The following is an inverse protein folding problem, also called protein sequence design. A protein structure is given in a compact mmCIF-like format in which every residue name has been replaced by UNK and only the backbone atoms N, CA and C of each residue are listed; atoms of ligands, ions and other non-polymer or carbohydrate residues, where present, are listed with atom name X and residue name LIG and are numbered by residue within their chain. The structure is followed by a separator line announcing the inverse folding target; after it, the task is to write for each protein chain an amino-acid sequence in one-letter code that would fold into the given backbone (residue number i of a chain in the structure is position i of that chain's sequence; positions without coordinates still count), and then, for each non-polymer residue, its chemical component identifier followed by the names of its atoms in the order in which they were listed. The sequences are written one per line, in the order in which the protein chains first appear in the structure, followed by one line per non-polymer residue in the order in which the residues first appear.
data_IF_351953394940
#
_entry.id   IF_351953394940
#
_cell.length_a   1.000
_cell.length_b   1.000
_cell.length_c   1.000
_cell.angle_alpha   90.00
_cell.angle_beta   90.00
_cell.angle_gamma   90.00
#
_symmetry.space_group_name_H-M   'P 1'
#
loop_
_entity.id
_entity.type
_entity.pdbx_description
1 polymer ?
#
# COMPACT_ATOMS: atom_id res chain seq x y z
N UNK A 1 50.34 -21.18 36.73
CA UNK A 1 49.70 -20.76 36.50
C UNK A 1 49.94 -18.96 36.08
N UNK A 2 51.07 -19.01 35.50
CA UNK A 2 51.82 -17.48 35.27
C UNK A 2 51.62 -17.16 33.83
N UNK A 3 51.56 -18.30 32.90
CA UNK A 3 51.68 -17.96 31.24
C UNK A 3 50.84 -17.49 30.51
N UNK A 4 49.22 -17.39 30.93
CA UNK A 4 47.96 -16.46 30.39
C UNK A 4 48.04 -14.81 30.10
N UNK A 5 48.74 -14.66 31.45
CA UNK A 5 48.57 -13.27 31.47
C UNK A 5 49.51 -12.39 31.23
N UNK A 6 51.14 -13.15 30.60
CA UNK A 6 51.77 -12.29 29.66
C UNK A 6 51.60 -12.34 28.17
N UNK A 7 50.69 -12.39 27.54
CA UNK A 7 50.11 -12.06 25.79
C UNK A 7 49.58 -10.88 25.66
N UNK A 8 48.67 -10.49 26.83
CA UNK A 8 47.75 -9.68 26.71
C UNK A 8 48.97 -8.05 26.89
N UNK A 9 49.61 -8.00 27.42
CA UNK A 9 50.38 -6.83 27.78
C UNK A 9 51.55 -6.55 26.40
N UNK A 10 51.22 -7.50 25.63
CA UNK A 10 52.21 -7.11 24.33
C UNK A 10 51.88 -6.50 22.99
N UNK A 11 49.99 -6.57 23.32
CA UNK A 11 49.50 -5.79 22.19
C UNK A 11 49.44 -4.41 22.61
N UNK A 12 50.05 -3.51 20.97
CA UNK A 12 49.94 -2.28 21.49
C UNK A 12 48.28 -1.54 22.12
N UNK A 13 48.52 -0.24 22.38
CA UNK A 13 47.34 0.05 23.36
C UNK A 13 46.26 0.67 21.80
N UNK A 14 46.64 0.88 21.04
CA UNK A 14 46.08 1.22 19.89
C UNK A 14 44.93 -0.20 19.28
N UNK A 15 45.50 -1.35 19.15
CA UNK A 15 44.99 -2.69 19.20
C UNK A 15 43.98 -3.19 19.60
N UNK A 16 44.19 -2.42 21.35
CA UNK A 16 42.90 -2.66 22.40
C UNK A 16 42.04 -1.90 22.18
N UNK A 17 42.32 -0.62 21.94
CA UNK A 17 41.53 0.37 21.48
C UNK A 17 40.34 -0.13 20.55
N UNK A 18 41.12 -0.52 19.16
CA UNK A 18 40.40 -0.82 18.28
C UNK A 18 39.46 -2.32 18.35
N UNK A 19 39.88 -3.24 19.21
CA UNK A 19 39.56 -4.54 19.94
C UNK A 19 38.47 -4.19 20.68
N UNK A 20 38.15 -2.84 21.80
CA UNK A 20 37.28 -2.50 22.56
C UNK A 20 36.04 -2.07 21.58
N UNK A 21 36.69 -1.43 20.49
CA UNK A 21 35.67 -0.31 19.62
C UNK A 21 34.71 -1.77 18.98
N UNK A 22 35.54 -2.55 18.83
CA UNK A 22 34.49 -3.62 17.83
C UNK A 22 33.57 -4.34 18.77
N UNK A 23 34.16 -4.70 19.73
CA UNK A 23 33.11 -5.68 20.90
C UNK A 23 32.14 -4.67 21.25
N UNK A 24 32.04 -3.14 21.56
CA UNK A 24 31.37 -2.67 22.10
C UNK A 24 30.31 -2.18 20.35
N UNK A 25 30.40 -2.38 19.22
CA UNK A 25 29.73 -2.60 17.46
C UNK A 25 29.31 -3.48 18.11
N UNK A 26 29.23 -4.74 18.10
CA UNK A 26 29.18 -6.21 18.44
C UNK A 26 27.96 -6.41 19.27
N UNK A 27 28.20 -5.44 20.21
CA UNK A 27 27.19 -5.74 21.46
C UNK A 27 26.07 -4.57 21.02
N UNK A 28 26.09 -3.39 20.36
CA UNK A 28 24.76 -2.83 20.23
C UNK A 28 24.23 -3.12 19.13
N UNK A 29 24.87 -4.01 17.83
CA UNK A 29 24.08 -4.63 17.08
C UNK A 29 23.70 -6.23 17.82
N UNK A 30 24.16 -6.98 18.59
CA UNK A 30 23.59 -8.24 19.62
C UNK A 30 22.23 -7.60 20.07
N UNK A 31 22.32 -6.40 20.74
CA UNK A 31 20.92 -5.62 21.40
C UNK A 31 19.75 -5.10 20.58
N UNK A 32 20.93 -4.55 19.44
CA UNK A 32 19.50 -4.37 18.53
C UNK A 32 18.69 -5.30 17.88
N UNK A 33 19.64 -6.25 17.71
CA UNK A 33 18.94 -7.95 17.54
C UNK A 33 18.12 -8.41 18.60
N UNK A 34 18.63 -8.50 19.48
CA UNK A 34 17.31 -8.65 20.97
C UNK A 34 16.44 -8.02 20.62
N UNK A 35 16.75 -6.87 21.06
CA UNK A 35 15.38 -5.68 20.67
C UNK A 35 14.29 -6.04 19.75
N UNK A 36 14.93 -6.05 18.64
CA UNK A 36 14.42 -6.22 17.15
C UNK A 36 12.90 -7.40 17.66
N UNK A 37 13.68 -8.79 18.10
CA UNK A 37 13.02 -9.82 17.63
C UNK A 37 12.18 -10.24 19.29
N UNK A 38 12.49 -9.26 20.13
CA UNK A 38 11.62 -9.46 21.20
C UNK A 38 10.24 -8.04 21.31
N UNK A 39 10.48 -7.53 20.08
CA UNK A 39 9.32 -6.82 20.04
C UNK A 39 8.63 -6.95 18.36
N UNK A 40 9.01 -7.76 17.82
CA UNK A 40 8.63 -8.19 16.74
C UNK A 40 7.15 -9.29 16.72
N UNK A 41 5.96 -8.77 16.27
CA UNK A 41 5.16 -9.41 16.49
C UNK A 41 4.20 -9.57 15.26
N UNK A 42 3.57 -9.86 14.97
CA UNK A 42 2.54 -10.03 13.59
C UNK A 42 0.73 -10.00 13.79
N UNK A 43 0.38 -8.74 13.16
CA UNK A 43 -1.06 -8.32 12.86
C UNK A 43 -2.07 -9.69 13.29
N UNK A 44 -2.76 -9.74 13.68
CA UNK A 44 -3.74 -11.43 13.51
C UNK A 44 -4.43 -10.86 12.52
N UNK A 45 -5.00 -11.93 12.15
CA UNK A 45 -6.30 -12.23 10.64
C UNK A 45 -7.49 -11.87 11.15
N UNK A 46 -8.48 -11.65 10.11
CA UNK A 46 -10.08 -11.67 10.60
C UNK A 46 -10.22 -10.64 11.83
N UNK A 47 -9.14 -9.58 12.01
CA UNK A 47 -9.47 -8.83 12.74
C UNK A 47 -10.51 -7.49 12.61
N UNK A 48 -11.66 -7.39 13.05
CA UNK A 48 -12.68 -6.55 12.97
C UNK A 48 -12.15 -5.01 12.86
N UNK A 49 -12.69 -3.90 11.96
CA UNK A 49 -11.61 -2.96 11.76
C UNK A 49 -13.35 -1.75 12.38
N UNK A 50 -12.60 -0.83 13.06
CA UNK A 50 -13.40 0.52 13.44
C UNK A 50 -14.17 0.89 12.32
N UNK A 51 -15.32 1.33 12.41
CA UNK A 51 -15.85 2.38 11.32
C UNK A 51 -16.32 3.29 12.63
N UNK A 52 -15.20 4.70 11.46
CA UNK A 52 -15.34 6.27 11.88
C UNK A 52 -15.96 6.91 11.22
N UNK A 53 -16.94 8.06 11.45
CA UNK A 53 -17.21 8.86 10.45
C UNK A 53 -18.81 9.50 10.74
N UNK A 54 -19.54 10.17 9.39
CA UNK A 54 -20.96 10.63 9.88
C UNK A 54 -21.37 10.43 7.91
N UNK A 55 -21.62 9.10 7.53
CA UNK A 55 -22.26 9.07 6.53
C UNK A 55 -23.86 8.99 6.79
N UNK A 56 -23.71 8.26 7.68
CA UNK A 56 -24.86 7.64 8.38
C UNK A 56 -25.84 9.27 8.61
N UNK A 57 -25.26 10.40 8.83
CA UNK A 57 -26.13 11.36 8.85
C UNK A 57 -26.96 12.10 7.56
N UNK A 58 -26.29 10.98 6.70
CA UNK A 58 -27.05 11.95 4.93
C UNK A 58 -27.96 11.21 4.31
N UNK A 59 -28.71 10.10 5.09
CA UNK A 59 -30.11 8.94 5.23
C UNK A 59 -29.95 8.20 3.48
N UNK A 60 -29.15 8.19 2.80
CA UNK A 60 -28.83 7.91 1.05
C UNK A 60 -28.05 6.35 1.59
N UNK A 61 -28.72 5.66 1.20
CA UNK A 61 -28.34 4.29 0.63
C UNK A 61 -27.72 4.05 -0.81
N UNK A 62 -27.35 2.97 -1.02
CA UNK A 62 -26.72 2.80 -2.14
C UNK A 62 -28.16 2.21 -3.07
N UNK A 63 -28.35 2.38 -4.64
CA UNK A 63 -29.27 2.11 -5.30
C UNK A 63 -28.62 1.25 -6.61
N UNK A 64 -29.56 0.39 -6.99
CA UNK A 64 -29.03 -0.24 -8.00
C UNK A 64 -29.80 0.80 -9.59
N UNK A 65 -28.74 0.37 -10.74
CA UNK A 65 -28.94 1.35 -11.71
C UNK A 65 -28.14 2.91 -11.55
N UNK A 66 -27.64 3.24 -10.62
CA UNK A 66 -27.03 4.17 -10.44
C UNK A 66 -25.54 4.42 -10.65
N UNK A 67 -25.31 5.56 -11.46
CA UNK A 67 -23.74 5.47 -11.60
C UNK A 67 -23.21 5.80 -10.33
N UNK A 68 -21.49 5.11 -10.05
CA UNK A 68 -21.00 5.50 -9.35
C UNK A 68 -19.63 5.85 -9.29
N UNK A 69 -19.11 6.40 -8.29
CA UNK A 69 -17.70 6.44 -8.60
C UNK A 69 -16.67 6.31 -7.39
N UNK A 70 -15.29 5.88 -7.75
CA UNK A 70 -14.14 5.33 -6.98
C UNK A 70 -12.77 5.62 -7.29
N UNK A 71 -12.41 6.09 -6.47
CA UNK A 71 -11.09 6.34 -6.62
C UNK A 71 -10.09 5.18 -5.95
N UNK A 72 -8.77 5.06 -6.55
CA UNK A 72 -7.83 4.44 -5.73
C UNK A 72 -6.24 5.20 -5.78
N UNK A 73 -5.53 5.31 -4.78
CA UNK A 73 -4.47 6.61 -4.65
C UNK A 73 -3.50 5.63 -3.81
N UNK A 74 -2.45 5.61 -3.91
CA UNK A 74 -0.95 5.00 -2.76
C UNK A 74 -0.70 6.71 -2.90
N UNK A 75 -0.92 6.77 -1.25
CA UNK A 75 -0.34 8.23 -1.11
C UNK A 75 2.05 8.00 -0.69
N UNK A 76 2.10 6.96 -0.94
CA UNK A 76 3.67 6.78 -0.80
C UNK A 76 3.98 7.75 0.73
N UNK A 77 3.89 7.56 1.43
CA UNK A 77 3.41 7.76 3.16
C UNK A 77 4.24 9.20 3.04
N UNK A 78 3.53 10.12 1.86
CA UNK A 78 3.70 11.63 1.60
C UNK A 78 5.39 12.05 1.55
N UNK A 79 6.12 10.80 1.22
CA UNK A 79 7.54 11.73 1.12
C UNK A 79 7.61 10.92 -0.85
N UNK A 80 7.14 10.80 -2.13
CA UNK A 80 7.41 10.77 -2.93
C UNK A 80 7.57 11.26 -3.74
N UNK A 81 7.36 13.11 -3.80
CA UNK A 81 7.03 13.93 -4.51
C UNK A 81 8.30 13.31 -5.93
N UNK A 82 7.88 14.35 -6.73
CA UNK A 82 8.51 14.15 -8.35
C UNK A 82 9.94 14.02 -8.49
N UNK A 83 10.79 14.80 -7.20
CA UNK A 83 12.12 14.99 -7.19
C UNK A 83 12.48 14.01 -6.29
N UNK A 84 11.79 12.99 -5.84
CA UNK A 84 12.26 11.92 -4.46
C UNK A 84 13.01 10.74 -5.40
N UNK A 85 13.46 9.78 -4.66
CA UNK A 85 14.20 8.90 -4.71
C UNK A 85 14.00 7.77 -3.46
N UNK A 86 13.83 6.60 -3.75
CA UNK A 86 14.15 5.85 -2.74
C UNK A 86 15.25 5.13 -2.54
N UNK A 87 16.02 4.73 -1.34
CA UNK A 87 17.12 4.18 -1.41
C UNK A 87 16.86 2.39 -1.68
N UNK A 88 15.53 1.93 -1.21
CA UNK A 88 15.32 0.23 -1.31
C UNK A 88 15.38 0.35 -3.09
N UNK A 89 14.81 0.87 -3.85
CA UNK A 89 14.88 0.76 -5.69
C UNK A 89 16.12 1.33 -6.15
N UNK A 90 17.22 1.62 -5.41
CA UNK A 90 18.13 2.32 -5.83
C UNK A 90 18.76 4.12 -5.42
N UNK A 91 17.81 4.48 -5.37
CA UNK A 91 17.73 6.02 -4.78
C UNK A 91 18.56 6.00 -3.78
N UNK A 92 18.51 7.38 -2.92
CA UNK A 92 18.83 7.83 -1.70
C UNK A 92 18.29 8.21 -0.70
N UNK A 93 17.20 8.66 -0.34
CA UNK A 93 16.36 8.66 0.31
C UNK A 93 15.56 8.20 1.37
N UNK A 94 15.10 7.58 2.40
CA UNK A 94 14.92 6.53 2.97
C UNK A 94 13.39 7.03 4.41
N UNK A 95 13.04 8.61 4.40
CA UNK A 95 12.38 9.37 5.04
C UNK A 95 11.82 10.00 4.03
N UNK A 96 10.99 10.93 4.04
CA UNK A 96 10.20 12.52 3.61
C UNK A 96 11.16 13.25 3.95
N UNK A 97 11.31 14.57 3.03
CA UNK A 97 12.06 15.65 3.36
C UNK A 97 12.27 16.34 4.15
N UNK A 98 10.88 16.28 4.99
CA UNK A 98 10.28 16.95 6.34
C UNK A 98 8.82 16.75 6.55
N UNK A 99 8.62 17.25 7.57
CA UNK A 99 7.22 16.85 8.11
C UNK A 99 6.25 18.06 7.47
N UNK A 100 6.47 19.12 6.74
CA UNK A 100 6.47 20.14 6.08
C UNK A 100 5.92 19.99 4.65
N UNK A 101 7.03 18.81 4.30
CA UNK A 101 6.90 18.17 2.58
C UNK A 101 6.04 16.89 3.06
N UNK A 102 5.58 16.24 3.85
CA UNK A 102 4.64 15.43 4.40
C UNK A 102 3.11 15.47 4.24
N UNK A 103 3.18 17.00 4.59
CA UNK A 103 2.11 17.75 4.84
C UNK A 103 1.61 18.16 3.56
N UNK A 104 2.10 19.23 2.89
CA UNK A 104 2.20 19.50 1.53
C UNK A 104 2.02 18.42 0.29
N UNK A 105 2.78 16.94 0.55
CA UNK A 105 2.29 15.85 -0.61
C UNK A 105 0.83 15.39 -0.28
N UNK A 106 0.38 14.65 1.04
CA UNK A 106 -0.45 14.55 1.52
C UNK A 106 -1.44 15.64 1.41
N UNK A 107 -1.09 16.98 1.48
CA UNK A 107 -2.45 18.15 0.95
C UNK A 107 -2.50 18.23 -0.06
N UNK A 108 -1.54 17.93 -0.68
CA UNK A 108 -2.02 18.00 -2.71
C UNK A 108 -2.78 16.57 -2.67
N UNK A 109 -2.66 15.52 -2.73
CA UNK A 109 -2.97 14.29 -3.16
C UNK A 109 -4.56 14.31 -2.58
N UNK A 110 -5.07 14.54 -1.50
CA UNK A 110 -6.26 14.86 -0.59
C UNK A 110 -7.20 15.83 -1.75
N UNK A 111 -5.99 17.30 -1.62
CA UNK A 111 -7.00 18.11 -2.50
C UNK A 111 -7.49 17.72 -3.74
N UNK A 112 -6.10 17.33 -4.34
CA UNK A 112 -6.92 16.98 -5.89
C UNK A 112 -8.17 15.33 -6.07
N UNK A 113 -7.71 14.70 -4.61
CA UNK A 113 -9.10 13.70 -4.66
C UNK A 113 -10.35 14.28 -4.59
N UNK A 114 -10.50 15.65 -3.69
CA UNK A 114 -11.61 16.52 -3.22
C UNK A 114 -12.42 16.74 -5.07
N UNK A 115 -11.29 17.16 -5.01
CA UNK A 115 -11.73 17.84 -6.66
C UNK A 115 -12.67 16.78 -7.77
N UNK A 116 -12.08 15.16 -7.61
CA UNK A 116 -12.88 14.20 -7.91
C UNK A 116 -13.95 14.18 -7.79
N UNK A 117 -14.61 14.41 -6.65
CA UNK A 117 -15.84 14.24 -5.73
C UNK A 117 -16.26 12.55 -5.75
N UNK A 118 -15.27 11.71 -5.82
CA UNK A 118 -15.76 10.18 -5.82
C UNK A 118 -17.03 9.43 -4.62
N UNK A 119 -17.65 8.95 -4.84
CA UNK A 119 -18.52 7.93 -3.62
C UNK A 119 -17.71 7.50 -3.05
N UNK A 120 -16.27 6.43 -3.09
CA UNK A 120 -15.77 6.11 -2.78
C UNK A 120 -14.23 6.05 -2.85
N UNK A 121 -13.17 6.01 -1.57
CA UNK A 121 -11.62 6.17 -2.22
C UNK A 121 -10.93 5.29 -1.30
N UNK A 122 -9.93 4.40 -2.21
CA UNK A 122 -8.68 3.62 -1.17
C UNK A 122 -7.89 4.05 -1.25
N UNK A 123 -7.35 4.53 -0.17
CA UNK A 123 -5.77 5.17 0.21
C UNK A 123 -4.55 3.99 0.79
N UNK A 124 -3.45 3.93 -0.35
CA UNK A 124 -2.34 2.90 0.80
C UNK A 124 -1.35 3.87 0.87
N UNK A 125 -0.72 3.21 1.85
CA UNK A 125 0.56 3.91 2.37
C UNK A 125 0.56 5.43 3.39
N UNK A 126 -0.83 5.02 3.82
CA UNK A 126 -1.38 6.21 4.94
C UNK A 126 -0.27 5.63 6.18
N UNK A 127 0.59 6.61 6.68
CA UNK A 127 1.34 6.82 7.82
C UNK A 127 0.25 7.16 8.98
N UNK A 128 0.31 6.66 9.95
CA UNK A 128 -0.29 7.05 11.58
C UNK A 128 0.70 7.58 12.40
N UNK A 129 1.44 7.13 12.31
CA UNK A 129 3.33 7.49 13.92
C UNK A 129 4.23 6.48 13.06
N UNK A 130 5.13 7.55 12.07
CA UNK A 130 5.93 6.80 11.75
C UNK A 130 7.34 7.60 11.85
N UNK A 131 8.50 7.01 12.18
CA UNK A 131 9.57 8.02 11.61
C UNK A 131 9.59 8.47 10.22
N UNK A 132 9.36 7.77 9.52
CA UNK A 132 9.84 8.29 8.05
C UNK A 132 8.79 8.95 7.46
N UNK A 133 7.84 9.25 8.32
CA UNK A 133 7.11 10.91 7.44
C UNK A 133 6.83 11.84 8.93
N UNK A 134 8.10 11.74 9.44
CA UNK A 134 8.31 12.61 10.84
C UNK A 134 6.94 13.19 11.98
N UNK A 135 6.37 11.41 12.14
CA UNK A 135 4.96 11.33 12.68
C UNK A 135 3.43 12.30 12.66
N UNK A 136 3.70 12.61 11.14
CA UNK A 136 2.50 12.98 10.68
C UNK A 136 1.87 12.26 10.47
N UNK A 137 0.31 12.26 11.17
CA UNK A 137 -0.91 11.28 10.83
C UNK A 137 -1.38 11.74 10.21
N UNK A 138 -1.41 10.90 8.86
CA UNK A 138 -1.69 11.43 7.24
C UNK A 138 -3.58 10.89 7.25
N UNK A 139 -3.81 10.11 8.33
CA UNK A 139 -5.01 9.44 8.30
C UNK A 139 -5.73 10.12 9.09
N UNK A 140 -5.42 11.02 10.64
CA UNK A 140 -6.53 11.87 10.76
C UNK A 140 -6.47 13.32 9.00
N UNK A 141 -5.19 13.39 8.20
CA UNK A 141 -5.72 14.93 7.09
C UNK A 141 -6.78 13.90 6.53
N UNK A 142 -6.58 12.23 6.26
CA UNK A 142 -7.64 12.57 4.97
C UNK A 142 -9.13 12.43 5.67
N UNK A 143 -9.38 11.98 7.17
CA UNK A 143 -10.56 11.93 7.93
C UNK A 143 -10.87 13.34 8.20
N UNK A 144 -10.28 14.76 8.15
CA UNK A 144 -10.23 15.85 8.22
C UNK A 144 -10.76 16.26 6.81
N UNK A 145 -10.26 15.57 5.98
CA UNK A 145 -10.62 16.20 4.49
C UNK A 145 -11.81 15.53 3.55
N UNK A 146 -12.52 14.42 4.24
CA UNK A 146 -13.32 13.58 3.64
C UNK A 146 -14.21 13.88 5.14
N UNK A 147 -14.80 14.70 6.02
CA UNK A 147 -15.39 14.56 7.35
C UNK A 147 -17.08 14.16 7.02
N UNK A 148 -17.57 14.26 5.96
CA UNK A 148 -18.82 13.68 5.75
C UNK A 148 -18.83 12.33 5.26
N UNK A 149 -17.79 11.29 5.16
CA UNK A 149 -17.59 10.10 4.84
C UNK A 149 -16.87 9.05 6.02
N UNK A 150 -17.94 8.08 6.31
CA UNK A 150 -17.10 6.89 6.86
C UNK A 150 -15.97 6.46 6.65
N UNK A 151 -15.41 6.41 7.36
CA UNK A 151 -13.80 5.86 7.10
C UNK A 151 -13.41 4.48 8.11
N UNK A 152 -12.60 3.83 7.50
CA UNK A 152 -12.10 2.56 7.83
C UNK A 152 -10.52 2.58 7.83
N UNK A 153 -9.66 2.49 8.91
CA UNK A 153 -8.10 2.19 8.77
C UNK A 153 -7.95 0.51 8.69
N UNK A 154 -6.95 -0.05 8.27
CA UNK A 154 -6.52 -1.34 8.42
C UNK A 154 -4.73 -1.40 8.34
N UNK A 155 -4.75 -1.59 9.64
CA UNK A 155 -2.91 -1.42 9.66
C UNK A 155 -2.47 -2.29 8.79
N UNK A 156 -1.81 -2.30 7.75
CA UNK A 156 -0.44 -3.17 6.94
C UNK A 156 0.81 -3.11 7.56
N UNK A 157 1.74 -2.15 8.24
CA UNK A 157 2.57 -2.39 8.57
C UNK A 157 2.63 -1.66 9.78
N UNK A 158 3.50 -2.20 11.04
CA UNK A 158 3.49 -2.44 12.44
C UNK A 158 5.26 -2.47 12.56
N UNK A 159 6.16 -1.73 12.42
CA UNK A 159 7.24 -2.21 12.78
C UNK A 159 8.37 -1.53 13.99
N UNK A 160 8.80 -2.10 14.91
CA UNK A 160 9.48 -1.50 16.06
C UNK A 160 10.79 -0.43 15.61
N UNK A 161 11.73 -0.62 14.88
CA UNK A 161 12.48 0.09 14.25
C UNK A 161 13.65 -0.35 12.71
N UNK A 162 13.22 0.05 11.78
CA UNK A 162 13.90 -0.30 11.36
C UNK A 162 15.37 0.17 10.90
N UNK A 163 16.03 0.24 11.23
CA UNK A 163 17.99 0.34 11.23
C UNK A 163 18.81 0.91 10.42
N UNK A 164 18.18 1.10 8.85
CA UNK A 164 18.61 1.41 7.97
C UNK A 164 18.06 1.79 7.00
N UNK A 165 18.50 2.86 6.32
CA UNK A 165 19.78 2.89 6.04
C UNK A 165 20.23 3.50 7.36
N UNK A 166 21.88 3.57 7.90
CA UNK A 166 22.50 3.77 8.96
C UNK A 166 22.47 5.15 9.31
N UNK A 167 22.48 6.19 8.46
CA UNK A 167 22.96 7.57 9.05
C UNK A 167 21.29 8.27 8.96
N UNK A 168 20.13 7.73 8.23
CA UNK A 168 18.99 8.47 8.11
C UNK A 168 17.74 6.96 8.21
N UNK A 169 18.04 6.18 9.61
CA UNK A 169 17.18 4.74 9.78
C UNK A 169 15.62 5.17 9.13
N UNK A 170 15.27 4.33 7.99
CA UNK A 170 13.60 4.07 8.15
C UNK A 170 12.87 4.40 9.20
N UNK A 171 13.03 3.72 10.12
CA UNK A 171 12.63 3.64 11.84
C UNK A 171 11.90 2.89 12.36
N UNK A 172 10.59 3.40 13.22
CA UNK A 172 9.49 2.90 13.44
C UNK A 172 8.39 3.33 12.29
N UNK A 173 7.71 2.38 12.34
CA UNK A 173 6.80 3.01 11.66
C UNK A 173 5.17 1.81 11.89
N UNK A 174 3.90 3.16 12.17
CA UNK A 174 2.60 2.71 12.12
C UNK A 174 2.31 3.00 10.83
N UNK A 175 1.75 2.14 9.99
CA UNK A 175 0.92 2.60 8.62
C UNK A 175 -0.16 1.43 7.98
N UNK A 176 -0.92 1.80 7.19
CA UNK A 176 -2.12 1.40 7.46
C UNK A 176 -2.83 1.83 5.67
N UNK A 177 -3.94 0.98 4.90
CA UNK A 177 -4.76 1.34 4.10
C UNK A 177 -6.22 2.36 5.06
N UNK A 178 -6.89 2.68 4.24
CA UNK A 178 -7.85 3.58 4.37
C UNK A 178 -8.83 3.59 3.21
N UNK A 179 -9.94 3.22 3.71
CA UNK A 179 -11.50 3.03 3.21
C UNK A 179 -12.54 4.27 3.45
N UNK A 180 -12.26 4.89 2.57
CA UNK A 180 -13.72 6.02 3.02
C UNK A 180 -14.97 6.04 1.97
N UNK A 181 -15.98 5.98 2.37
CA UNK A 181 -17.40 5.95 1.92
C UNK A 181 -18.27 7.17 1.88
N UNK A 182 -18.91 7.41 1.05
CA UNK A 182 -19.95 8.62 1.38
C UNK A 182 -21.22 7.76 2.40
N UNK A 183 -21.54 6.95 1.94
CA UNK A 183 -22.55 5.94 2.46
C UNK A 183 -21.92 5.20 3.61
N UNK A 184 -22.74 4.89 4.38
CA UNK A 184 -22.65 4.16 6.00
C UNK A 184 -22.16 2.67 5.84
N UNK A 185 -21.03 2.36 6.39
CA UNK A 185 -20.21 1.29 6.26
C UNK A 185 -21.14 0.37 7.59
N UNK A 186 -21.24 -0.19 6.86
CA UNK A 186 -21.78 -1.37 8.35
C UNK A 186 -21.00 -2.06 9.17
N UNK A 187 -20.19 -2.51 8.16
CA UNK A 187 -18.62 -3.19 9.04
C UNK A 187 -17.72 -3.18 8.35
N UNK A 188 -16.34 -3.59 9.11
CA UNK A 188 -15.00 -3.12 8.37
C UNK A 188 -14.55 -4.77 8.80
N UNK A 189 -13.45 -5.50 7.83
CA UNK A 189 -12.87 -6.98 8.68
C UNK A 189 -11.06 -6.32 7.74
N UNK A 190 -10.25 -6.65 8.63
CA UNK A 190 -8.71 -6.97 8.28
C UNK A 190 -8.31 -8.04 8.07
N UNK A 191 -8.07 -8.77 5.98
CA UNK A 191 -7.52 -9.98 6.43
C UNK A 191 -6.03 -9.99 5.71
N UNK A 192 -5.57 -10.53 6.85
CA UNK A 192 -3.65 -11.16 6.34
C UNK A 192 -3.43 -11.52 5.24
N UNK A 193 -2.60 -11.09 4.15
CA UNK A 193 -2.21 -11.72 3.28
C UNK A 193 -0.94 -12.43 3.63
N UNK A 194 -0.60 -13.59 2.96
CA UNK A 194 0.68 -14.88 2.74
C UNK A 194 1.75 -13.90 2.70
N UNK A 195 2.42 -14.19 3.82
CA UNK A 195 4.39 -13.75 2.97
C UNK A 195 5.18 -14.52 2.87
N UNK A 196 6.43 -14.13 2.97
CA UNK A 196 7.59 -15.08 2.35
C UNK A 196 7.69 -16.01 3.75
N UNK A 197 8.26 -16.91 4.15
CA UNK A 197 8.49 -18.02 4.91
C UNK A 197 9.98 -18.42 4.94
N UNK A 198 10.81 -17.68 4.54
CA UNK A 198 12.25 -17.66 4.48
C UNK A 198 12.65 -16.26 5.56
N UNK A 199 13.78 -16.01 5.82
CA UNK A 199 14.52 -15.18 7.17
C UNK A 199 13.89 -13.72 6.77
N UNK A 200 13.50 -13.61 5.35
CA UNK A 200 13.02 -12.48 4.91
C UNK A 200 11.76 -11.97 5.62
N UNK A 201 11.43 -12.97 6.10
CA UNK A 201 10.13 -12.43 6.90
C UNK A 201 9.95 -11.91 7.88
N UNK A 202 11.13 -11.20 8.78
CA UNK A 202 11.36 -10.49 9.60
C UNK A 202 11.23 -8.84 8.45
N UNK A 203 11.42 -9.09 7.73
CA UNK A 203 11.70 -7.01 7.24
C UNK A 203 10.19 -6.87 5.94
N UNK A 204 9.40 -8.51 6.03
CA UNK A 204 8.02 -7.92 5.56
C UNK A 204 6.73 -7.36 6.40
N UNK A 205 6.17 -6.64 5.09
CA UNK A 205 5.06 -5.94 5.77
C UNK A 205 4.13 -6.89 6.24
N UNK A 206 2.87 -6.18 7.14
CA UNK A 206 1.66 -7.17 7.68
C UNK A 206 0.75 -6.38 6.31
N UNK A 207 1.45 -7.22 5.07
CA UNK A 207 0.49 -7.22 3.58
C UNK A 207 -1.10 -7.81 4.50
N UNK A 208 -2.01 -6.82 4.09
CA UNK A 208 -3.43 -6.74 4.00
C UNK A 208 -4.07 -6.53 2.83
N UNK A 209 -5.86 -7.05 2.92
CA UNK A 209 -6.66 -6.01 2.45
C UNK A 209 -7.94 -5.68 3.37
N UNK A 210 -8.73 -4.69 3.25
CA UNK A 210 -9.57 -4.29 3.92
C UNK A 210 -11.20 -4.38 3.25
N UNK A 211 -11.73 -5.14 3.98
CA UNK A 211 -13.48 -5.28 3.04
C UNK A 211 -14.21 -4.66 4.27
N UNK A 212 -15.18 -3.77 3.68
CA UNK A 212 -15.85 -2.78 4.12
C UNK A 212 -17.14 -3.25 3.37
N UNK A 213 -18.22 -3.48 4.44
CA UNK A 213 -19.23 -4.13 4.02
C UNK A 213 -20.78 -3.00 3.90
N UNK A 214 -21.51 -2.40 2.57
CA UNK A 214 -22.33 -1.79 2.57
C UNK A 214 -23.58 -2.34 2.33
N UNK A 215 -25.00 -1.17 2.19
CA UNK A 215 -26.21 -2.01 1.89
C UNK A 215 -26.48 -1.52 0.98
N UNK A 216 -27.40 -2.47 -0.24
CA UNK A 216 -28.11 -1.61 -1.52
C UNK A 216 -29.27 -2.02 -1.26
N UNK A 217 -30.77 -0.78 -1.43
CA UNK A 217 -31.80 -0.81 -1.19
C UNK A 217 -32.19 -2.25 -1.85
N UNK A 218 -31.85 -2.91 -3.11
CA UNK A 218 -32.46 -4.01 -3.38
C UNK A 218 -32.24 -4.90 -2.70
N UNK A 219 -31.44 -4.87 -1.27
CA UNK A 219 -31.14 -6.12 -0.34
C UNK A 219 -29.87 -6.83 -0.60
N UNK A 220 -29.04 -6.72 -1.73
CA UNK A 220 -28.22 -7.12 -1.74
C UNK A 220 -27.29 -6.11 -0.36
N UNK A 221 -25.83 -6.80 -0.83
CA UNK A 221 -24.56 -5.84 -0.33
C UNK A 221 -23.92 -5.24 -1.30
N UNK A 222 -22.62 -4.32 -0.95
CA UNK A 222 -21.33 -4.32 -1.53
C UNK A 222 -20.57 -3.79 -0.63
N UNK A 223 -19.67 -5.15 -1.25
CA UNK A 223 -18.04 -5.55 -0.90
C UNK A 223 -17.09 -4.42 -1.45
N UNK A 224 -16.84 -3.81 -0.54
CA UNK A 224 -15.22 -3.01 -0.92
C UNK A 224 -14.50 -3.25 -0.81
N UNK A 225 -13.31 -3.90 -1.44
CA UNK A 225 -12.02 -4.60 -0.59
C UNK A 225 -10.63 -3.45 -1.34
N UNK A 226 -10.24 -3.04 -0.49
CA UNK A 226 -8.73 -1.95 -0.47
C UNK A 226 -7.42 -3.12 -0.26
N UNK A 227 -7.13 -3.22 -1.19
CA UNK A 227 -5.83 -3.63 -1.46
C UNK A 227 -4.20 -3.24 -1.22
N UNK A 228 -3.88 -3.78 -0.73
CA UNK A 228 -1.86 -3.21 -1.16
C UNK A 228 -1.06 -4.98 -1.00
N UNK A 229 -0.99 -5.55 -2.44
CA UNK A 229 -0.15 -6.69 -2.56
C UNK A 229 1.25 -6.60 -2.40
N UNK A 230 1.81 -7.41 -2.39
CA UNK A 230 3.59 -7.38 -2.19
C UNK A 230 4.21 -7.23 -3.62
N UNK A 231 5.15 -5.89 -3.58
CA UNK A 231 5.85 -5.33 -4.32
C UNK A 231 6.92 -6.39 -4.89
N UNK A 232 7.70 -7.00 -3.77
CA UNK A 232 8.93 -7.09 -4.00
C UNK A 232 9.09 -8.93 -2.82
N UNK A 233 8.44 -9.91 -3.79
CA UNK A 233 8.82 -11.18 -2.83
C UNK A 233 10.48 -11.85 -3.88
N UNK A 234 11.03 -12.44 -3.01
CA UNK A 234 12.31 -13.27 -3.57
C UNK A 234 11.49 -14.81 -3.22
N UNK A 235 10.11 -15.16 -2.78
CA UNK A 235 9.22 -16.38 -3.13
C UNK A 235 8.47 -16.53 -4.07
N UNK A 236 8.62 -16.71 -5.17
CA UNK A 236 7.91 -17.06 -6.73
C UNK A 236 6.43 -17.08 -6.35
N UNK A 237 6.06 -17.91 -4.74
CA UNK A 237 4.52 -18.60 -4.18
C UNK A 237 3.42 -17.53 -3.94
N UNK A 238 4.73 -16.31 -3.08
CA UNK A 238 3.89 -15.48 -2.33
C UNK A 238 2.43 -14.47 -2.66
N UNK A 239 3.05 -13.93 -3.91
CA UNK A 239 2.15 -13.43 -4.89
C UNK A 239 0.96 -14.29 -5.22
N UNK A 240 0.98 -15.51 -5.89
CA UNK A 240 -0.13 -16.71 -6.31
C UNK A 240 -0.69 -17.01 -4.75
N UNK A 241 -0.20 -17.10 -3.89
CA UNK A 241 -0.83 -17.52 -2.41
C UNK A 241 -2.12 -16.45 -2.18
N UNK A 242 -1.10 -15.26 -2.32
CA UNK A 242 -1.73 -13.90 -1.95
C UNK A 242 -3.52 -13.96 -2.43
N UNK A 243 -3.24 -14.05 -4.08
CA UNK A 243 -4.07 -14.20 -5.23
C UNK A 243 -5.05 -15.23 -5.27
N UNK A 244 -4.29 -15.98 -4.29
CA UNK A 244 -5.49 -17.25 -4.51
C UNK A 244 -6.89 -17.11 -3.31
N UNK A 245 -5.99 -16.58 -2.24
CA UNK A 245 -6.64 -15.79 -0.95
C UNK A 245 -7.64 -14.81 -1.28
N UNK A 246 -7.48 -13.84 -2.00
CA UNK A 246 -8.67 -13.14 -2.18
C UNK A 246 -9.41 -13.36 -3.30
N UNK A 247 -9.18 -14.46 -4.18
CA UNK A 247 -10.49 -14.81 -4.93
C UNK A 247 -11.27 -15.67 -3.90
N UNK A 248 -10.78 -16.65 -3.60
CA UNK A 248 -11.57 -17.02 -2.38
C UNK A 248 -12.62 -16.35 -1.44
N UNK A 249 -12.12 -15.56 -0.87
CA UNK A 249 -13.02 -14.54 -0.84
C UNK A 249 -13.88 -13.79 -1.53
N UNK A 250 -13.38 -13.21 -2.84
CA UNK A 250 -14.24 -12.84 -3.49
C UNK A 250 -15.90 -13.62 -3.82
N UNK A 251 -15.54 -14.85 -4.20
CA UNK A 251 -15.99 -15.67 -4.50
C UNK A 251 -17.04 -16.24 -3.41
N UNK A 252 -16.74 -15.94 -1.95
CA UNK A 252 -17.24 -15.73 -0.65
C UNK A 252 -18.37 -15.15 -0.69
N UNK A 253 -17.80 -13.63 -1.06
CA UNK A 253 -18.64 -12.46 -0.77
C UNK A 253 -19.73 -12.27 -1.93
N UNK A 254 -19.59 -12.99 -3.33
CA UNK A 254 -20.22 -12.60 -4.09
C UNK A 254 -21.44 -13.65 -4.15
N UNK A 255 -20.65 -15.36 -3.33
CA UNK A 255 -22.07 -16.06 -3.91
C UNK A 255 -22.83 -15.94 -2.43
N UNK A 256 -22.29 -15.20 -1.66
CA UNK A 256 -24.04 -14.86 -0.45
C UNK A 256 -24.90 -14.24 -0.61
N UNK A 257 -25.85 -13.94 -1.84
CA UNK A 257 -27.03 -13.35 -1.94
C UNK A 257 -26.35 -12.41 -3.35
N UNK A 258 -26.10 -12.72 -4.30
CA UNK A 258 -25.14 -11.96 -5.95
C UNK A 258 -24.72 -10.79 -5.11
N UNK A 259 -23.94 -10.70 -4.17
CA UNK A 259 -23.24 -9.06 -3.54
C UNK A 259 -22.76 -8.85 -4.56
N UNK A 260 -22.43 -7.14 -5.14
CA UNK A 260 -21.39 -6.66 -5.55
C UNK A 260 -20.33 -6.71 -4.52
N UNK A 261 -19.28 -7.01 -5.77
CA UNK A 261 -17.63 -7.13 -4.83
C UNK A 261 -16.72 -6.53 -5.54
N UNK A 262 -16.38 -5.32 -5.38
CA UNK A 262 -15.58 -4.24 -5.98
C UNK A 262 -13.96 -4.49 -5.00
N UNK A 263 -12.92 -4.99 -5.58
CA UNK A 263 -11.65 -5.03 -5.22
C UNK A 263 -10.58 -3.46 -6.10
N UNK A 264 -9.91 -2.67 -5.40
CA UNK A 264 -9.30 -1.59 -5.88
C UNK A 264 -8.04 -1.33 -5.08
N UNK A 265 -7.11 -0.79 -5.45
CA UNK A 265 -5.47 -0.55 -4.42
C UNK A 265 -4.32 -0.83 -5.84
N UNK A 266 -3.40 -1.26 -5.38
CA UNK A 266 -2.27 -1.10 -5.65
C UNK A 266 -1.89 -2.69 -5.73
N UNK A 267 -1.97 -3.63 -7.02
CA UNK A 267 -1.51 -4.49 -7.38
C UNK A 267 -0.48 -5.36 -7.05
N UNK A 268 0.31 -4.08 -6.97
CA UNK A 268 1.90 -4.75 -7.70
C UNK A 268 2.55 -5.18 -8.61
N UNK A 269 1.23 -5.47 -9.78
CA UNK A 269 1.66 -6.06 -10.93
C UNK A 269 1.29 -5.39 -11.97
N UNK A 270 1.37 -5.41 -13.48
CA UNK A 270 0.88 -4.78 -14.68
C UNK A 270 -0.35 -5.40 -14.52
N UNK A 271 -1.46 -4.29 -14.11
CA UNK A 271 -2.63 -5.11 -14.32
C UNK A 271 -3.13 -4.90 -15.49
N UNK A 272 -3.17 -4.13 -16.60
CA UNK A 272 -3.31 -3.94 -18.12
C UNK A 272 -2.64 -5.89 -18.28
N UNK A 273 -2.09 -5.91 -18.11
CA UNK A 273 -0.90 -6.99 -18.13
C UNK A 273 0.03 -6.87 -19.74
N UNK A 274 0.17 -5.95 -20.33
CA UNK A 274 0.93 -5.11 -21.45
C UNK A 274 1.44 -3.88 -21.35
N UNK A 275 0.87 -2.73 -20.05
CA UNK A 275 1.10 -1.61 -20.16
C UNK A 275 2.63 -2.01 -19.92
N UNK A 276 3.75 -2.62 -19.74
CA UNK A 276 5.32 -2.47 -19.72
C UNK A 276 5.67 -2.10 -21.65
N UNK A 277 4.96 -2.57 -22.62
CA UNK A 277 5.16 -2.72 -24.11
C UNK A 277 4.66 -0.96 -24.43
N UNK A 278 3.28 -1.08 -23.84
CA UNK A 278 3.10 0.44 -24.33
C UNK A 278 3.39 1.88 -23.76
N UNK A 279 4.40 1.67 -22.09
CA UNK A 279 4.32 2.95 -21.87
C UNK A 279 6.05 3.13 -21.45
N UNK A 280 7.08 2.26 -21.96
CA UNK A 280 8.46 1.49 -21.98
C UNK A 280 9.19 1.08 -23.64
N UNK A 281 10.18 1.73 -23.55
CA UNK A 281 10.64 1.14 -24.78
C UNK A 281 11.30 -0.02 -24.65
N UNK A 282 11.97 0.02 -23.25
CA UNK A 282 12.41 -1.32 -22.82
C UNK A 282 11.76 -1.78 -21.05
N UNK A 283 11.70 -3.03 -20.77
CA UNK A 283 11.86 -2.90 -19.23
C UNK A 283 12.70 -3.31 -18.62
N UNK A 284 13.85 -3.21 -19.24
CA UNK A 284 15.10 -3.34 -18.67
C UNK A 284 15.43 -4.07 -17.44
N UNK A 285 16.29 -3.35 -16.29
CA UNK A 285 16.71 -4.77 -15.30
C UNK A 285 15.57 -4.80 -14.30
N UNK A 286 14.07 -3.51 -14.60
CA UNK A 286 13.06 -4.05 -13.32
C UNK A 286 12.26 -5.20 -13.37
N UNK A 287 12.97 -6.41 -12.98
CA UNK A 287 12.11 -8.34 -12.75
C UNK A 287 10.72 -8.02 -11.66
N UNK A 288 10.98 -6.94 -10.96
CA UNK A 288 9.54 -7.09 -10.18
C UNK A 288 8.35 -6.37 -11.04
N UNK A 289 8.77 -5.92 -11.91
CA UNK A 289 7.49 -5.50 -12.88
C UNK A 289 6.76 -6.48 -13.72
N UNK A 290 5.97 -7.54 -13.20
CA UNK A 290 4.82 -8.66 -13.55
C UNK A 290 3.73 -8.37 -14.32
N UNK A 291 3.44 -9.27 -15.73
CA UNK A 291 1.90 -9.11 -15.64
C UNK A 291 0.73 -9.96 -14.74
N UNK A 292 -0.29 -9.06 -14.08
CA UNK A 292 -1.21 -9.99 -13.68
C UNK A 292 -1.46 -11.23 -14.00
N UNK A 293 -1.53 -11.74 -12.99
CA UNK A 293 -1.99 -13.62 -14.10
C UNK A 293 -3.25 -13.75 -13.60
N UNK A 294 -4.42 -13.25 -14.54
CA UNK A 294 -5.88 -12.81 -14.69
C UNK A 294 -6.39 -14.98 -13.97
N UNK A 295 -5.51 -15.39 -14.41
CA UNK A 295 -6.12 -17.31 -13.85
C UNK A 295 -6.28 -17.67 -12.83
N UNK A 296 -6.01 -16.73 -11.56
CA UNK A 296 -6.38 -16.75 -10.40
C UNK A 296 -7.55 -16.35 -10.56
N UNK A 297 -8.64 -15.25 -10.91
CA UNK A 297 -9.65 -14.53 -11.02
C UNK A 297 -10.61 -15.66 -11.01
N UNK A 298 -11.84 -15.97 -10.45
CA UNK A 298 -13.12 -16.73 -10.30
C UNK A 298 -13.99 -16.12 -11.20
N UNK A 299 -14.41 -17.04 -12.24
CA UNK A 299 -15.46 -16.77 -13.52
C UNK A 299 -16.29 -15.64 -13.13
N UNK A 300 -17.00 -15.11 -12.08
CA UNK A 300 -17.53 -14.63 -11.86
C UNK A 300 -17.17 -12.14 -11.83
N UNK A 301 -15.73 -12.73 -11.92
CA UNK A 301 -15.13 -11.86 -11.88
C UNK A 301 -13.68 -11.25 -13.09
N UNK A 302 -13.73 -9.67 -13.29
CA UNK A 302 -12.56 -9.61 -14.49
C UNK A 302 -12.30 -8.59 -13.84
N UNK A 303 -10.92 -8.03 -14.25
CA UNK A 303 -10.08 -6.70 -14.21
C UNK A 303 -10.77 -5.48 -15.30
N UNK A 304 -10.88 -4.83 -14.32
CA UNK A 304 -11.70 -3.38 -15.11
C UNK A 304 -10.56 -2.83 -16.28
N UNK A 305 -10.75 -3.04 -17.24
CA UNK A 305 -10.32 -2.36 -18.68
C UNK A 305 -10.03 -0.91 -18.22
N UNK A 306 -9.32 -0.57 -18.76
CA UNK A 306 -8.31 0.69 -18.45
C UNK A 306 -9.16 1.70 -19.91
N UNK A 307 -9.86 2.77 -20.01
CA UNK A 307 -10.69 3.37 -20.90
C UNK A 307 -9.96 4.11 -21.68
N UNK A 308 -8.95 4.78 -21.32
CA UNK A 308 -7.85 5.78 -22.17
C UNK A 308 -6.80 5.28 -23.18
N UNK A 309 -6.61 6.00 -23.82
CA UNK A 309 -5.67 5.89 -25.14
C UNK A 309 -5.19 7.02 -25.80
N UNK A 310 -4.25 7.50 -26.18
CA UNK A 310 -3.28 6.50 -24.71
C UNK A 310 -2.63 5.88 -23.12
N UNK A 311 -2.61 5.38 -23.27
CA UNK A 311 -2.46 4.79 -21.69
C UNK A 311 -1.80 5.40 -20.85
N UNK A 312 -1.90 6.11 -19.72
CA UNK A 312 -1.70 7.02 -18.79
C UNK A 312 -0.70 6.44 -17.84
N UNK A 313 0.05 6.39 -17.25
CA UNK A 313 0.57 5.65 -15.91
C UNK A 313 -0.01 5.85 -14.45
N UNK A 314 -0.21 4.53 -14.10
CA UNK A 314 -0.03 4.88 -12.53
C UNK A 314 0.77 4.88 -11.44
N UNK A 315 1.73 4.16 -12.14
CA UNK A 315 2.91 4.23 -10.74
C UNK A 315 4.55 4.54 -11.94
N UNK A 316 5.47 5.02 -11.18
CA UNK A 316 6.91 5.47 -11.62
C UNK A 316 7.58 4.54 -10.75
N UNK A 317 8.64 4.16 -11.15
CA UNK A 317 9.96 3.98 -10.44
C UNK A 317 10.83 4.71 -9.79
N UNK A 318 11.10 4.41 -8.31
CA UNK A 318 11.66 5.36 -7.46
C UNK A 318 13.27 4.93 -6.94
N UNK A 319 13.86 4.67 -8.22
CA UNK A 319 14.98 4.61 -8.40
C UNK A 319 16.07 5.95 -8.43
N UNK A 320 15.61 6.73 -9.25
CA UNK A 320 15.85 8.03 -9.47
C UNK A 320 14.79 9.08 -9.35
N UNK A 321 14.71 10.33 -9.70
CA UNK A 321 13.92 11.71 -9.28
C UNK A 321 13.11 11.26 -11.15
N UNK A 322 11.77 11.64 -10.69
CA UNK A 322 10.28 11.45 -11.85
C UNK A 322 11.14 12.60 -13.31
N UNK A 323 11.45 11.37 -14.66
CA UNK A 323 11.87 12.69 -15.42
C UNK A 323 11.11 11.86 -16.85
N UNK A 324 9.82 12.49 -17.48
CA UNK A 324 9.12 12.32 -18.08
C UNK A 324 9.41 11.57 -19.49
N UNK A 325 9.09 10.31 -19.91
CA UNK A 325 9.66 10.01 -20.74
C UNK A 325 10.72 9.32 -20.63
N UNK A 326 11.68 9.40 -19.52
CA UNK A 326 12.34 8.27 -19.35
C UNK A 326 12.69 7.57 -17.74
N UNK A 327 11.62 8.41 -16.70
CA UNK A 327 11.79 7.23 -15.68
C UNK A 327 10.93 5.64 -16.28
N UNK A 328 11.14 5.12 -15.91
CA UNK A 328 10.22 3.84 -16.09
C UNK A 328 8.88 3.96 -15.45
N UNK A 329 7.60 3.78 -15.99
CA UNK A 329 6.15 3.76 -15.36
C UNK A 329 5.83 2.78 -15.58
N UNK A 330 4.69 2.28 -14.97
CA UNK A 330 3.72 0.82 -15.33
C UNK A 330 2.37 1.41 -14.94
N UNK A 331 1.01 0.34 -14.93
CA UNK A 331 0.31 0.52 -14.59
C UNK A 331 -0.03 -0.87 -13.56
N UNK A 332 0.01 -0.40 -12.05
CA UNK A 332 -0.10 -1.11 -10.71
C UNK A 332 -1.58 -1.26 -10.11
N UNK A 333 -2.15 -0.07 -10.43
CA UNK A 333 -3.21 0.58 -9.52
C UNK A 333 -4.19 0.50 -10.37
N UNK A 334 -5.55 -0.40 -9.80
CA UNK A 334 -7.02 -0.44 -10.55
C UNK A 334 -7.37 -1.54 -9.44
N UNK A 335 -8.78 -1.63 -10.71
CA UNK A 335 -9.70 -2.91 -10.19
C UNK A 335 -10.30 -4.00 -10.75
N UNK A 336 -10.22 -4.78 -9.71
CA UNK A 336 -11.61 -6.03 -10.19
C UNK A 336 -12.88 -6.11 -9.84
N UNK A 337 -13.68 -6.39 -10.10
CA UNK A 337 -15.39 -6.39 -9.89
C UNK A 337 -16.16 -7.90 -10.70
N UNK A 338 -17.09 -7.78 -10.01
CA UNK A 338 -17.93 -8.97 -10.09
C UNK A 338 -18.48 -8.67 -11.39
N UNK A 339 -19.22 -9.65 -12.29
CA UNK A 339 -20.07 -9.55 -13.33
C UNK A 339 -21.50 -8.59 -13.17
N UNK A 340 -21.79 -8.63 -12.02
CA UNK A 340 -23.12 -7.77 -11.83
C UNK A 340 -22.74 -6.50 -11.51
N UNK A 341 -21.52 -5.65 -12.08
CA UNK A 341 -20.92 -4.22 -11.41
C UNK A 341 -20.41 -4.07 -12.84
N UNK A 342 -21.54 -3.31 -13.47
CA UNK A 342 -21.17 -2.17 -15.19
C UNK A 342 -19.82 -1.58 -14.85
N UNK A 343 -19.01 -1.75 -15.19
CA UNK A 343 -17.74 -0.52 -15.87
C UNK A 343 -18.24 0.30 -17.12
N UNK A 344 -18.14 1.63 -16.65
CA UNK A 344 -18.31 2.65 -17.71
C UNK A 344 -17.18 3.45 -18.06
N UNK A 345 -16.17 3.54 -16.85
CA UNK A 345 -15.06 4.13 -17.26
C UNK A 345 -13.87 3.65 -16.25
N UNK A 346 -12.36 3.41 -16.88
CA UNK A 346 -11.30 3.52 -15.89
C UNK A 346 -10.65 4.47 -16.44
N UNK A 347 -10.16 5.49 -15.59
CA UNK A 347 -9.29 6.49 -16.04
C UNK A 347 -7.88 6.92 -15.14
N UNK A 348 -7.16 7.09 -15.10
CA UNK A 348 -5.65 7.12 -14.61
C UNK A 348 -5.87 8.55 -14.27
N UNK A 349 -5.91 9.30 -13.54
CA UNK A 349 -5.71 11.29 -13.26
C UNK A 349 -4.70 11.77 -13.37
N UNK A 350 -3.63 12.19 -14.32
CA UNK A 350 -2.42 12.42 -14.76
C UNK A 350 -2.40 13.21 -13.89
N UNK A 351 -1.67 13.48 -12.32
CA UNK A 351 -0.99 14.50 -11.61
C UNK A 351 0.46 14.67 -11.47
N UNK A 352 1.04 13.92 -12.15
CA UNK A 352 2.44 14.12 -13.09
C UNK A 352 3.12 13.54 -12.20
N UNK A 353 2.76 13.00 -11.31
CA UNK A 353 3.79 12.19 -9.85
C UNK A 353 4.39 13.19 -8.74
N UNK A 354 3.04 14.49 -8.83
CA UNK A 354 3.96 15.51 -8.48
C UNK A 354 3.93 15.41 -6.96
N UNK A 355 2.63 14.77 -5.76
CA UNK A 355 2.90 14.43 -4.78
C UNK A 355 3.43 13.22 -4.26
N UNK A 356 2.75 11.98 -4.90
CA UNK A 356 3.50 11.16 -4.56
C UNK A 356 3.88 10.10 -5.68
N UNK A 357 4.74 8.78 -6.34
CA UNK A 357 5.02 8.00 -7.10
C UNK A 357 4.25 7.12 -7.68
N UNK A 358 2.48 7.66 -7.44
CA UNK A 358 1.32 7.18 -7.85
C UNK A 358 0.01 7.42 -8.28
N UNK A 359 -0.12 8.01 -9.64
CA UNK A 359 -1.50 8.49 -10.08
C UNK A 359 -2.65 7.89 -9.60
N UNK A 360 -3.94 8.56 -9.00
CA UNK A 360 -5.02 8.20 -8.78
C UNK A 360 -5.58 7.21 -9.69
N UNK A 361 -5.97 6.05 -9.94
CA UNK A 361 -7.44 5.47 -10.88
C UNK A 361 -8.48 5.66 -10.15
N UNK A 362 -9.27 6.44 -11.24
CA UNK A 362 -10.90 6.61 -11.09
C UNK A 362 -12.05 5.72 -11.49
N UNK A 363 -12.45 5.10 -11.10
CA UNK A 363 -13.55 4.08 -11.98
C UNK A 363 -14.68 4.79 -11.56
N UNK A 364 -15.87 4.39 -12.59
CA UNK A 364 -17.53 4.96 -12.31
C UNK A 364 -17.90 4.08 -13.08
N UNK A 365 -18.92 3.15 -12.50
CA UNK A 365 -19.30 2.30 -12.69
C UNK A 365 -21.19 2.15 -12.07
N UNK A 366 -21.74 1.02 -12.59
CA UNK A 366 -22.84 0.67 -11.95
C UNK A 366 -23.31 -0.56 -11.25
N UNK A 367 -24.24 -0.15 -10.29
CA UNK A 367 -24.65 -1.95 -9.75
C UNK A 367 -25.93 -2.21 -10.38
N UNK A 368 -26.02 -3.25 -10.97
CA UNK A 368 -26.53 -3.69 -11.48
C UNK A 368 -27.81 -4.37 -11.33
N UNK A 369 -28.95 -4.36 -11.50
CA UNK A 369 -30.54 -4.25 -10.98
C UNK A 369 -30.35 -6.41 -10.17
#
# INVERSE_FOLDING_TARGET
MSRVTSRFASIPLWVRGILGLLALVLLLVIGYVIYYFASYYRIEDNLTLEVRGAAAAADETLAAGQEYSILTWNLGFGAYSADYSFFMDGGTESRAYSADAVRENIGGTLSAAQALDPDFIFFQEVDVDATRSYHVNEYEMAAQSFASYDNVLAINFDSPYLFWPLLEPHGKSLAGMVTLSRFPIQSGLRRSLPIDKGLTKVFDLDRCYSISELEVENGRKLYLINLHASAYSEEPETVPAQMRQLAADLEKYYADGENYVIVGGDFNQDLPGDSLSRLNESVGGYTWARPFDRSYLPESFSVADYTQDPLVPSCRNCDTPYVPGETFVICVDGFIVSDNVRVESVEVQDEGFAHTDHNPVLMRFVLEG
#
